data_IF_036073047037
#
_entry.id   IF_036073047037
#
_cell.length_a   1.000
_cell.length_b   1.000
_cell.length_c   1.000
_cell.angle_alpha   90.00
_cell.angle_beta   90.00
_cell.angle_gamma   90.00
#
_symmetry.space_group_name_H-M   'P 1'
#
loop_
_entity.id
_entity.type
_entity.pdbx_description
1 polymer ?
#
# COMPACT_ATOMS: atom_id res chain seq x y z
N UNK A 1 0.28 -20.95 8.34
CA UNK A 1 0.86 -19.90 7.60
C UNK A 1 0.41 -20.00 6.28
N UNK A 2 -0.65 -20.30 5.48
CA UNK A 2 -1.09 -20.24 4.25
C UNK A 2 -2.48 -19.17 4.15
N UNK A 3 -2.51 -18.54 4.48
CA UNK A 3 -3.81 -17.41 4.05
C UNK A 3 -2.86 -16.07 3.92
N UNK A 4 -1.70 -15.59 4.00
CA UNK A 4 -0.83 -14.28 3.84
C UNK A 4 -0.85 -13.68 2.40
N UNK A 5 -0.67 -14.76 1.98
CA UNK A 5 -0.26 -14.45 0.48
C UNK A 5 -1.43 -13.97 -0.34
N UNK A 6 -2.41 -14.54 -0.74
CA UNK A 6 -3.72 -14.51 -1.04
C UNK A 6 -4.63 -12.82 -0.71
N UNK A 7 -4.89 -13.39 0.39
CA UNK A 7 -6.23 -12.76 0.99
C UNK A 7 -5.41 -11.07 1.21
N UNK A 8 -4.21 -10.71 1.66
CA UNK A 8 -4.03 -9.48 1.74
C UNK A 8 -3.89 -8.58 0.50
N UNK A 9 -3.36 -8.94 -0.56
CA UNK A 9 -3.57 -8.23 -1.84
C UNK A 9 -5.04 -8.25 -2.58
N UNK A 10 -5.62 -9.24 -2.58
CA UNK A 10 -7.57 -9.24 -2.75
C UNK A 10 -8.19 -8.24 -1.92
N UNK A 11 -8.00 -8.70 -0.61
CA UNK A 11 -8.81 -7.43 0.34
C UNK A 11 -8.17 -5.62 -0.06
N UNK A 12 -7.18 -5.74 -0.09
CA UNK A 12 -6.54 -4.39 -0.33
C UNK A 12 -7.32 -3.99 -2.00
N UNK A 13 -6.91 -4.68 -2.84
CA UNK A 13 -7.42 -4.33 -4.23
C UNK A 13 -9.22 -4.44 -4.16
N UNK A 14 -9.91 -4.84 -3.62
CA UNK A 14 -11.06 -4.67 -3.07
C UNK A 14 -11.43 -3.41 -2.47
N UNK A 15 -10.59 -3.23 -1.53
CA UNK A 15 -10.84 -1.86 -0.81
C UNK A 15 -10.62 -0.71 -1.76
N UNK A 16 -9.34 -0.43 -2.19
CA UNK A 16 -9.13 0.14 -3.54
C UNK A 16 -10.28 0.50 -4.33
N UNK A 17 -10.72 -0.82 -5.35
CA UNK A 17 -12.02 -0.29 -6.13
C UNK A 17 -12.96 0.61 -5.46
N UNK A 18 -13.62 0.28 -4.03
CA UNK A 18 -14.40 0.28 -3.37
C UNK A 18 -14.00 1.89 -3.21
N UNK A 19 -13.17 2.47 -2.90
CA UNK A 19 -13.03 3.66 -2.61
C UNK A 19 -13.08 4.99 -3.76
N UNK A 20 -12.36 3.83 -5.36
CA UNK A 20 -12.29 5.21 -6.37
C UNK A 20 -13.94 4.81 -6.68
N UNK A 21 -14.76 4.00 -6.88
CA UNK A 21 -15.85 3.66 -6.91
C UNK A 21 -16.76 5.10 -5.97
N UNK A 22 -16.67 5.24 -4.49
CA UNK A 22 -17.10 6.14 -3.46
C UNK A 22 -16.81 7.99 -4.03
N UNK A 23 -15.23 7.52 -4.22
CA UNK A 23 -15.02 9.10 -5.03
C UNK A 23 -14.77 9.65 -6.64
N UNK A 24 -16.00 8.57 -6.74
CA UNK A 24 -16.40 8.77 -8.39
C UNK A 24 -15.20 8.64 -9.62
N UNK A 25 -14.34 7.86 -9.41
CA UNK A 25 -13.15 7.56 -10.25
C UNK A 25 -13.24 6.41 -11.42
N UNK A 26 -14.56 5.93 -10.72
CA UNK A 26 -14.26 4.48 -11.60
C UNK A 26 -14.94 4.54 -12.93
N UNK A 27 -15.65 5.07 -13.62
CA UNK A 27 -15.57 5.81 -15.52
C UNK A 27 -14.15 5.75 -15.57
N UNK A 28 -13.21 6.37 -15.03
CA UNK A 28 -12.01 6.75 -15.44
C UNK A 28 -10.74 5.83 -15.11
N UNK A 29 -10.85 4.63 -14.74
CA UNK A 29 -9.82 3.84 -13.86
C UNK A 29 -10.35 2.75 -14.84
N UNK A 30 -8.89 2.37 -15.53
CA UNK A 30 -8.89 1.73 -16.63
C UNK A 30 -8.48 -0.35 -16.17
N UNK A 31 -8.02 -0.05 -15.43
CA UNK A 31 -7.01 -1.26 -14.33
C UNK A 31 -6.66 -1.01 -13.22
N UNK A 32 -7.03 -1.83 -12.26
CA UNK A 32 -6.39 -2.19 -10.78
C UNK A 32 -5.91 -3.17 -10.85
N UNK A 33 -4.55 -3.34 -10.32
CA UNK A 33 -4.14 -4.37 -9.67
C UNK A 33 -3.02 -3.92 -8.52
N UNK A 34 -3.38 -5.25 -7.62
CA UNK A 34 -2.52 -5.60 -6.29
C UNK A 34 -1.96 -6.75 -6.17
N UNK A 35 -0.67 -6.36 -6.23
CA UNK A 35 0.38 -7.77 -6.56
C UNK A 35 1.42 -7.66 -5.46
N UNK A 36 1.91 -8.81 -5.09
CA UNK A 36 3.10 -8.51 -4.14
C UNK A 36 4.66 -8.12 -4.88
N UNK A 37 5.15 -7.47 -4.12
CA UNK A 37 6.36 -6.59 -4.55
C UNK A 37 7.46 -7.69 -4.81
N UNK A 38 7.73 -8.01 -3.14
CA UNK A 38 9.15 -8.88 -2.56
C UNK A 38 9.07 -8.41 -1.25
N UNK A 39 9.27 -9.80 -0.66
CA UNK A 39 9.20 -9.56 1.03
C UNK A 39 10.95 -9.02 1.63
N UNK A 40 10.49 -7.96 1.95
CA UNK A 40 11.63 -7.35 3.02
C UNK A 40 12.31 -8.10 4.26
N UNK A 41 13.36 -7.47 5.11
CA UNK A 41 13.95 -8.00 5.89
C UNK A 41 13.03 -7.99 7.42
N UNK A 42 12.10 -7.11 6.91
CA UNK A 42 10.93 -7.36 7.91
C UNK A 42 9.71 -6.58 7.64
N UNK A 43 9.34 -7.11 6.15
CA UNK A 43 7.99 -6.45 5.76
C UNK A 43 7.69 -7.51 4.36
N UNK A 44 6.58 -7.82 3.67
CA UNK A 44 6.19 -7.91 2.94
C UNK A 44 5.18 -6.48 1.89
N UNK A 45 6.05 -6.11 0.86
CA UNK A 45 6.27 -5.25 0.19
C UNK A 45 4.91 -5.42 -0.73
N UNK A 46 3.95 -4.44 -1.00
CA UNK A 46 3.17 -4.72 -1.95
C UNK A 46 2.99 -3.71 -3.02
N UNK A 47 2.56 -4.01 -4.02
CA UNK A 47 2.63 -2.29 -5.28
C UNK A 47 0.56 -2.38 -5.46
N UNK A 48 0.54 -1.77 -5.58
CA UNK A 48 -0.66 -0.93 -6.72
C UNK A 48 -0.40 -0.33 -7.48
N UNK A 49 -0.79 -1.14 -8.39
CA UNK A 49 -0.72 -0.92 -9.95
C UNK A 49 -2.42 -0.15 -10.46
N UNK A 50 -2.28 1.17 -10.90
CA UNK A 50 -3.85 1.76 -11.26
C UNK A 50 -3.70 2.36 -12.51
N UNK A 51 -4.30 2.38 -13.54
CA UNK A 51 -4.53 3.07 -15.20
C UNK A 51 -5.32 3.76 -14.92
N UNK A 52 -5.54 5.21 -15.01
CA UNK A 52 -6.54 6.13 -15.35
C UNK A 52 -6.45 6.11 -16.97
N UNK A 53 -7.64 6.93 -17.49
CA UNK A 53 -7.88 7.72 -18.60
C UNK A 53 -6.98 9.01 -18.60
N UNK A 54 -6.21 9.25 -20.01
CA UNK A 54 -5.84 10.77 -20.05
C UNK A 54 -6.18 12.21 -19.51
N UNK A 55 -7.38 11.33 -19.53
CA UNK A 55 -8.51 13.02 -18.91
C UNK A 55 -8.05 13.18 -17.39
N UNK A 56 -7.98 12.62 -16.55
CA UNK A 56 -7.78 12.72 -15.52
C UNK A 56 -6.01 12.87 -15.00
N UNK A 57 -5.47 12.83 -16.27
CA UNK A 57 -3.90 13.49 -15.65
C UNK A 57 -3.50 14.54 -14.86
N UNK A 58 -4.44 15.74 -15.03
CA UNK A 58 -4.14 17.19 -14.41
C UNK A 58 -4.18 16.17 -12.51
N UNK A 59 -5.34 15.22 -12.49
CA UNK A 59 -5.14 14.71 -11.05
C UNK A 59 -4.31 13.81 -10.54
N UNK A 60 -3.38 13.26 -10.98
CA UNK A 60 -1.91 12.34 -10.96
C UNK A 60 -1.92 12.34 -9.34
N UNK A 61 -1.56 13.89 -9.08
CA UNK A 61 -0.63 13.66 -7.77
C UNK A 61 -2.05 13.80 -6.63
N UNK A 62 -2.92 14.18 -6.88
CA UNK A 62 -4.34 13.47 -6.00
C UNK A 62 -5.01 12.22 -5.82
N UNK A 63 -5.12 11.68 -6.88
CA UNK A 63 -4.89 10.18 -7.31
C UNK A 63 -4.14 8.99 -6.32
N UNK A 64 -2.48 9.76 -6.81
CA UNK A 64 -1.37 9.12 -5.95
C UNK A 64 -1.62 9.10 -4.38
N UNK A 65 -2.44 10.58 -3.77
CA UNK A 65 -2.57 10.56 -2.38
C UNK A 65 -3.75 10.07 -2.07
N UNK A 66 -4.60 9.98 -2.54
CA UNK A 66 -5.89 9.64 -2.55
C UNK A 66 -5.64 7.32 -2.33
N UNK A 67 -4.60 7.05 -3.54
CA UNK A 67 -4.55 5.50 -3.04
C UNK A 67 -3.78 5.13 -1.84
N UNK A 68 -2.11 6.39 -1.49
CA UNK A 68 -2.04 5.53 -0.13
C UNK A 68 -2.47 6.01 1.16
N UNK A 69 -3.49 6.91 0.89
CA UNK A 69 -4.04 7.03 2.29
C UNK A 69 -5.30 6.07 2.04
N UNK A 70 -5.98 5.52 0.91
CA UNK A 70 -6.69 4.08 1.19
C UNK A 70 -5.94 3.12 1.48
N UNK A 71 -4.69 2.94 1.34
CA UNK A 71 -4.04 1.76 1.81
C UNK A 71 -3.52 1.86 3.69
N UNK A 72 -3.23 3.27 3.69
CA UNK A 72 -3.81 3.00 5.28
C UNK A 72 -5.01 3.01 6.15
N UNK A 73 -5.94 3.44 5.15
CA UNK A 73 -7.48 3.12 5.29
C UNK A 73 -7.99 1.58 5.66
N UNK A 74 -7.05 1.36 4.68
CA UNK A 74 -7.65 -0.76 4.47
C UNK A 74 -6.61 -1.16 5.78
N UNK A 75 -5.44 -1.08 6.08
CA UNK A 75 -4.54 -1.49 7.11
C UNK A 75 -4.88 -1.28 7.82
N UNK A 76 -6.05 0.02 8.66
CA UNK A 76 -6.67 0.34 9.64
C UNK A 76 -7.57 -0.77 10.12
N UNK A 77 -8.58 -0.82 9.01
CA UNK A 77 -10.01 -1.59 8.82
C UNK A 77 -9.93 -3.26 9.14
N UNK A 78 -8.27 -3.47 8.78
CA UNK A 78 -8.14 -5.41 8.79
C UNK A 78 -7.30 -5.37 9.92
N UNK A 79 -6.84 -4.60 10.49
CA UNK A 79 -5.72 -4.16 11.43
C UNK A 79 -4.11 -4.98 11.78
N UNK A 80 -4.01 -5.02 10.12
CA UNK A 80 -2.99 -5.13 9.62
C UNK A 80 -1.59 -3.60 10.25
N UNK A 81 -0.38 -4.84 10.81
CA UNK A 81 0.28 -3.57 11.82
C UNK A 81 0.74 -3.38 9.90
N UNK A 82 1.59 -2.08 10.27
CA UNK A 82 2.21 -1.16 9.08
C UNK A 82 3.68 -1.05 9.91
N UNK A 83 4.53 -1.79 9.39
CA UNK A 83 5.75 -1.92 10.02
C UNK A 83 6.52 -0.63 10.08
N UNK A 84 6.89 -0.28 11.16
CA UNK A 84 7.79 1.04 11.28
C UNK A 84 9.49 0.23 11.04
N UNK A 85 10.13 1.49 10.64
CA UNK A 85 11.70 0.83 10.27
C UNK A 85 11.68 0.71 11.95
N UNK A 86 12.62 -0.13 12.17
CA UNK A 86 13.60 0.05 13.65
C UNK A 86 14.74 0.29 13.34
N UNK A 87 15.44 1.34 13.97
CA UNK A 87 17.37 1.55 13.49
C UNK A 87 17.31 1.13 14.97
N UNK A 88 18.02 0.23 14.43
CA UNK A 88 18.83 -0.51 15.84
C UNK A 88 20.06 0.04 15.61
N UNK A 89 20.40 1.47 16.45
CA UNK A 89 21.65 1.81 16.89
C UNK A 89 22.60 0.74 17.59
N UNK A 90 23.79 0.36 17.35
CA UNK A 90 25.02 -0.40 17.37
C UNK A 90 25.58 0.51 18.08
N UNK A 91 25.58 1.00 19.48
CA UNK A 91 26.93 1.72 20.38
C UNK A 91 27.78 0.74 20.04
N UNK A 92 28.84 0.88 19.75
CA UNK A 92 30.09 0.18 19.89
C UNK A 92 30.37 1.17 21.66
N UNK A 93 30.59 -0.51 22.64
CA UNK A 93 30.75 0.18 23.76
C UNK A 93 32.79 0.41 23.22
N UNK A 94 32.56 1.84 23.49
CA UNK A 94 34.20 2.09 23.41
C UNK A 94 34.86 1.91 24.77
N UNK A 95 35.89 0.30 24.10
CA UNK A 95 36.74 0.56 25.08
C UNK A 95 37.82 1.88 25.57
N UNK A 96 37.87 2.13 26.91
CA UNK A 96 38.92 3.44 26.98
C UNK A 96 38.59 3.39 28.43
N UNK A 97 40.19 2.80 29.13
CA UNK A 97 40.60 2.73 30.26
C UNK A 97 41.17 1.80 31.16
#
# INVERSE_FOLDING_TARGET
>A
QAQSTHGVPEILETHIQEQVRREGYENDLLNLRVEFAQAGASSLDLVVIADFKGEVAPLYNRLSRAIQRWCVDACTKNNWEIPFPQLTIHRESGTTG
#
